data_IF_862706378398
#
_entry.id   IF_862706378398
#
_cell.length_a   1.000
_cell.length_b   1.000
_cell.length_c   1.000
_cell.angle_alpha   90.00
_cell.angle_beta   90.00
_cell.angle_gamma   90.00
#
_symmetry.space_group_name_H-M   'P 1'
#
loop_
_entity.id
_entity.type
_entity.pdbx_description
1 polymer ?
#
# COMPACT_ATOMS: atom_id res chain seq x y z
N UNK A 1 -27.87 23.54 25.35
CA UNK A 1 -27.85 22.24 24.58
C UNK A 1 -26.98 21.42 25.56
N UNK A 2 -27.71 20.30 25.43
CA UNK A 2 -26.99 19.43 26.66
C UNK A 2 -25.74 18.71 26.92
N UNK A 3 -24.43 18.51 27.38
CA UNK A 3 -22.92 18.03 27.01
C UNK A 3 -23.06 16.91 26.64
N UNK A 4 -23.84 15.85 26.55
CA UNK A 4 -24.14 14.44 26.45
C UNK A 4 -24.55 14.58 24.84
N UNK A 5 -25.34 15.37 24.42
CA UNK A 5 -25.93 15.41 22.90
C UNK A 5 -25.04 15.54 22.59
N UNK A 6 -23.87 16.75 22.14
CA UNK A 6 -22.60 17.01 21.71
C UNK A 6 -21.90 15.96 21.26
N UNK A 7 -21.41 15.01 22.59
CA UNK A 7 -20.73 14.26 23.01
C UNK A 7 -20.63 13.25 21.94
N UNK A 8 -22.60 12.87 21.91
CA UNK A 8 -23.09 11.86 20.56
C UNK A 8 -22.92 12.89 19.55
N UNK A 9 -23.23 13.65 18.98
CA UNK A 9 -23.01 14.19 17.91
C UNK A 9 -21.71 14.21 17.16
N UNK A 10 -20.18 14.65 18.12
CA UNK A 10 -18.93 14.27 17.83
C UNK A 10 -18.68 12.75 17.47
N UNK A 11 -19.17 11.74 17.75
CA UNK A 11 -19.19 10.26 17.73
C UNK A 11 -19.66 9.91 16.34
N UNK A 12 -21.39 10.31 15.96
CA UNK A 12 -21.91 10.26 14.94
C UNK A 12 -21.05 10.80 13.76
N UNK A 13 -20.32 12.52 13.60
CA UNK A 13 -19.45 12.36 12.58
C UNK A 13 -18.21 11.62 12.47
N UNK A 14 -17.67 11.46 13.45
CA UNK A 14 -16.61 10.27 13.49
C UNK A 14 -16.43 9.11 12.71
N UNK A 15 -18.04 8.17 12.97
CA UNK A 15 -18.10 7.52 12.62
C UNK A 15 -18.89 7.53 10.89
N UNK A 16 -19.29 8.90 10.57
CA UNK A 16 -19.89 9.22 8.94
C UNK A 16 -18.36 9.35 8.43
N UNK A 17 -17.59 9.84 9.05
CA UNK A 17 -16.23 10.12 8.56
C UNK A 17 -15.64 8.67 8.25
N UNK A 18 -16.07 7.95 8.98
CA UNK A 18 -15.09 6.28 9.02
C UNK A 18 -15.72 6.05 7.99
N UNK A 19 -16.82 5.51 8.08
CA UNK A 19 -17.81 5.31 7.18
C UNK A 19 -18.15 5.97 5.53
N UNK A 20 -17.48 6.61 5.47
CA UNK A 20 -17.06 7.30 4.08
C UNK A 20 -15.90 7.22 3.68
N UNK A 21 -14.69 7.15 4.45
CA UNK A 21 -13.41 6.49 4.14
C UNK A 21 -13.77 5.04 3.62
N UNK A 22 -14.88 4.60 4.19
CA UNK A 22 -14.75 2.94 4.29
C UNK A 22 -15.73 2.38 2.78
N UNK A 23 -16.31 3.74 2.58
CA UNK A 23 -17.11 3.72 1.14
C UNK A 23 -16.75 4.37 0.32
N UNK A 24 -15.83 5.11 0.64
CA UNK A 24 -14.94 5.54 -0.86
C UNK A 24 -13.88 4.34 -0.66
N UNK A 25 -13.54 3.20 -0.19
CA UNK A 25 -12.87 2.13 -0.67
C UNK A 25 -13.50 1.02 -1.18
N UNK A 26 -14.61 0.90 -1.78
CA UNK A 26 -15.78 0.69 -2.08
C UNK A 26 -16.29 0.97 -3.58
N UNK A 27 -16.14 2.13 -4.14
CA UNK A 27 -16.32 2.16 -5.52
C UNK A 27 -15.44 3.33 -5.62
N UNK A 28 -14.93 3.04 -7.59
CA UNK A 28 -14.04 3.53 -7.89
C UNK A 28 -12.25 3.04 -7.18
N UNK A 29 -11.84 2.46 -8.57
CA UNK A 29 -10.41 1.89 -8.87
C UNK A 29 -9.58 3.08 -8.30
N UNK A 30 -8.46 2.45 -7.38
CA UNK A 30 -8.05 3.46 -6.05
C UNK A 30 -6.64 3.15 -6.72
N UNK A 31 -5.36 3.35 -6.11
CA UNK A 31 -4.01 3.99 -6.33
C UNK A 31 -3.45 3.44 -5.58
N UNK A 32 -2.61 2.07 -5.93
CA UNK A 32 -1.53 1.54 -4.69
C UNK A 32 0.16 1.97 -4.76
N UNK A 33 0.71 2.33 -3.63
CA UNK A 33 1.83 2.19 -3.52
C UNK A 33 2.66 0.95 -3.38
N UNK A 34 3.97 0.31 -3.80
CA UNK A 34 4.12 -1.20 -4.17
C UNK A 34 5.47 -0.86 -3.71
N UNK A 35 6.00 -1.65 -3.54
CA UNK A 35 7.47 -1.65 -2.93
C UNK A 35 8.22 -2.79 -3.93
N UNK A 36 9.14 -2.82 -4.91
CA UNK A 36 9.31 -3.54 -6.08
C UNK A 36 10.41 -4.15 -5.69
N UNK A 37 10.97 -5.46 -5.26
CA UNK A 37 12.27 -6.00 -5.39
C UNK A 37 13.41 -5.91 -6.27
N UNK A 38 14.48 -6.35 -7.01
CA UNK A 38 15.18 -6.65 -7.75
C UNK A 38 14.37 -7.77 -8.78
N UNK A 39 15.20 -7.91 -9.89
CA UNK A 39 15.11 -8.34 -10.96
C UNK A 39 15.24 -9.95 -10.61
N UNK A 40 14.68 -10.84 -10.73
CA UNK A 40 15.03 -12.17 -10.40
C UNK A 40 14.74 -12.91 -11.31
N UNK A 41 15.33 -14.27 -11.23
CA UNK A 41 15.75 -15.17 -11.66
C UNK A 41 13.98 -16.11 -12.06
N UNK A 42 13.24 -16.24 -13.17
CA UNK A 42 12.04 -16.56 -12.95
C UNK A 42 11.33 -17.87 -12.71
N UNK A 43 12.67 -18.75 -12.40
CA UNK A 43 12.51 -20.47 -11.99
C UNK A 43 12.81 -20.57 -10.71
N UNK A 44 13.43 -19.22 -10.52
CA UNK A 44 14.47 -19.37 -8.16
C UNK A 44 13.15 -19.06 -7.82
N UNK A 45 12.71 -19.83 -7.55
CA UNK A 45 11.81 -20.04 -6.48
C UNK A 45 12.04 -19.74 -5.20
N UNK A 46 13.21 -20.10 -4.70
CA UNK A 46 13.48 -20.02 -3.30
C UNK A 46 14.37 -18.04 -3.12
N UNK A 47 14.59 -17.87 -4.16
CA UNK A 47 15.18 -16.04 -4.14
C UNK A 47 14.12 -15.24 -4.26
N UNK A 48 12.85 -15.40 -5.07
CA UNK A 48 11.60 -14.88 -4.85
C UNK A 48 10.82 -14.88 -3.60
N UNK A 49 10.96 -16.35 -2.99
CA UNK A 49 10.90 -16.04 -1.37
C UNK A 49 11.36 -15.59 -0.42
N UNK A 50 13.06 -15.31 -0.45
CA UNK A 50 14.00 -14.18 -0.06
C UNK A 50 13.43 -13.08 0.10
N UNK A 51 13.37 -12.33 -1.29
CA UNK A 51 13.03 -11.18 -1.74
C UNK A 51 11.36 -11.13 -0.91
N UNK A 52 10.67 -11.74 -1.17
CA UNK A 52 9.43 -11.75 -0.41
C UNK A 52 9.78 -11.01 1.08
N UNK A 53 10.87 -12.11 2.17
CA UNK A 53 10.72 -11.89 3.36
C UNK A 53 11.27 -10.45 3.72
N UNK A 54 12.38 -10.00 2.82
CA UNK A 54 12.73 -9.09 3.03
C UNK A 54 11.97 -7.79 3.13
N UNK A 55 11.02 -7.86 1.65
CA UNK A 55 10.29 -6.31 1.71
C UNK A 55 9.52 -6.88 3.32
N UNK A 56 8.77 -7.78 3.44
CA UNK A 56 7.95 -7.83 4.45
C UNK A 56 8.91 -6.90 6.13
N UNK A 57 10.00 -8.03 6.21
CA UNK A 57 10.71 -6.78 6.87
C UNK A 57 11.37 -5.94 6.89
N UNK A 58 11.59 -5.23 5.63
CA UNK A 58 11.45 -3.97 5.33
C UNK A 58 10.61 -3.08 6.15
N UNK A 59 9.30 -3.61 5.90
CA UNK A 59 8.41 -2.75 5.57
C UNK A 59 7.72 -2.35 7.54
N UNK A 60 8.48 -3.28 8.14
CA UNK A 60 8.25 -3.97 9.48
C UNK A 60 9.61 -2.99 10.18
N UNK A 61 10.94 -2.70 9.79
CA UNK A 61 11.76 -1.76 9.89
C UNK A 61 11.47 -0.70 9.78
N UNK A 62 10.98 -0.38 8.90
CA UNK A 62 10.08 1.33 8.62
C UNK A 62 8.80 1.45 9.45
N UNK A 63 8.56 0.34 10.16
CA UNK A 63 6.84 0.90 10.84
C UNK A 63 6.08 0.92 10.12
N UNK A 64 6.33 0.61 8.54
CA UNK A 64 4.83 0.61 7.68
C UNK A 64 3.73 -0.29 8.25
N UNK A 65 2.68 0.68 8.41
CA UNK A 65 1.50 -0.42 8.82
C UNK A 65 0.99 -1.08 7.34
N UNK A 66 1.61 -2.60 6.91
CA UNK A 66 0.76 -3.26 6.24
C UNK A 66 -0.63 -3.56 6.33
N UNK A 67 -1.49 -3.13 5.50
CA UNK A 67 -2.88 -3.48 5.03
C UNK A 67 -3.28 -4.65 4.76
N UNK A 68 -2.72 -5.15 3.72
CA UNK A 68 -2.75 -6.39 3.07
C UNK A 68 -1.83 -6.80 2.51
N UNK A 69 -1.18 -7.74 2.29
CA UNK A 69 0.02 -8.61 1.61
C UNK A 69 -0.01 -9.05 0.37
N UNK A 70 -0.48 -8.00 -0.46
CA UNK A 70 -1.22 -8.25 -1.53
C UNK A 70 0.17 -8.28 -2.48
N UNK A 71 0.82 -9.66 -2.86
CA UNK A 71 1.91 -9.90 -3.79
C UNK A 71 1.37 -10.12 -5.49
N UNK A 72 1.81 -9.11 -5.75
CA UNK A 72 1.60 -8.42 -7.72
C UNK A 72 3.11 -9.22 -8.31
N UNK A 73 2.66 -10.12 -9.09
CA UNK A 73 3.72 -10.78 -10.28
C UNK A 73 3.52 -9.81 -11.56
N UNK A 74 4.60 -9.22 -11.64
CA UNK A 74 4.93 -8.19 -13.55
C UNK A 74 5.89 -9.37 -14.45
N UNK A 75 5.47 -9.21 -15.66
CA UNK A 75 6.42 -9.43 -16.46
C UNK A 75 7.75 -8.93 -15.92
N UNK A 76 8.49 -7.98 -15.04
CA UNK A 76 9.61 -7.68 -14.96
C UNK A 76 10.08 -8.94 -13.86
N UNK A 77 9.79 -9.81 -13.39
CA UNK A 77 9.82 -11.08 -12.58
C UNK A 77 10.37 -10.45 -11.51
N UNK A 78 9.73 -9.36 -11.00
CA UNK A 78 10.05 -9.27 -9.70
C UNK A 78 8.88 -9.15 -8.15
N UNK A 79 9.45 -9.55 -7.42
CA UNK A 79 8.69 -9.34 -5.75
C UNK A 79 8.06 -8.07 -5.75
N UNK A 80 6.79 -7.78 -5.27
CA UNK A 80 6.34 -6.94 -5.19
C UNK A 80 5.34 -6.74 -3.83
N UNK A 81 5.68 -5.76 -3.08
CA UNK A 81 4.30 -5.70 -1.78
C UNK A 81 3.70 -4.68 -1.76
N UNK A 82 2.36 -4.54 -2.17
CA UNK A 82 1.43 -3.30 -1.48
C UNK A 82 1.81 -2.72 -0.44
N UNK A 83 1.91 -1.71 0.11
CA UNK A 83 2.03 -0.77 1.53
C UNK A 83 0.82 0.52 1.22
N UNK A 84 0.44 0.78 0.61
CA UNK A 84 -0.67 1.55 0.68
C UNK A 84 -1.82 1.40 -0.44
N UNK A 85 -3.17 1.60 -0.48
CA UNK A 85 -4.00 2.04 -1.28
C UNK A 85 -4.71 3.36 -1.12
N UNK A 86 -4.77 3.96 -2.08
CA UNK A 86 -5.43 5.41 -2.02
C UNK A 86 -6.34 5.78 -2.79
N UNK A 87 -6.66 6.90 -2.52
CA UNK A 87 -8.12 7.03 -3.40
C UNK A 87 -8.00 7.80 -4.66
N UNK A 88 -6.53 8.55 -4.92
CA UNK A 88 -6.04 9.80 -5.65
C UNK A 88 -4.28 9.68 -5.99
N UNK A 89 -4.07 9.98 -7.11
CA UNK A 89 -2.57 9.46 -8.05
C UNK A 89 -2.02 10.84 -6.92
N UNK A 90 -2.28 11.57 -6.95
CA UNK A 90 -1.64 12.50 -6.14
C UNK A 90 -1.47 12.31 -4.56
N UNK A 91 -2.07 11.54 -4.00
CA UNK A 91 -2.13 11.12 -2.45
C UNK A 91 -0.63 9.82 -2.79
N UNK A 92 -1.47 9.15 -3.45
CA UNK A 92 0.07 7.49 -3.74
C UNK A 92 1.13 8.15 -4.20
N UNK A 93 1.55 8.81 -5.05
CA UNK A 93 2.96 9.96 -4.92
C UNK A 93 3.11 10.55 -4.55
N UNK A 94 2.60 11.70 -3.12
CA UNK A 94 2.88 12.14 -2.35
C UNK A 94 3.78 10.75 -1.50
N UNK A 95 2.67 9.75 -1.18
CA UNK A 95 3.17 9.00 -0.03
C UNK A 95 4.89 7.72 -1.11
N UNK A 96 4.72 8.08 -2.04
CA UNK A 96 5.64 6.87 -2.66
C UNK A 96 6.82 8.08 -2.52
N UNK A 97 6.84 9.23 -3.11
CA UNK A 97 8.46 9.86 -2.48
C UNK A 97 8.74 9.76 -1.09
N UNK A 98 8.25 10.09 -0.27
CA UNK A 98 8.11 10.12 1.40
C UNK A 98 8.96 8.69 1.20
N UNK A 99 8.68 7.21 0.67
CA UNK A 99 8.97 6.21 0.92
C UNK A 99 10.06 6.05 0.49
N UNK A 100 10.72 6.03 -0.57
CA UNK A 100 11.46 6.33 -1.83
C UNK A 100 12.64 6.94 -1.13
N UNK A 101 12.37 7.84 -0.17
CA UNK A 101 13.75 9.09 0.23
C UNK A 101 13.98 8.03 1.54
N UNK A 102 12.84 7.49 2.80
CA UNK A 102 13.47 6.81 3.50
C UNK A 102 13.80 4.93 3.26
N UNK A 103 13.68 4.80 2.18
CA UNK A 103 13.75 3.23 1.78
C UNK A 103 15.52 3.89 1.41
N UNK A 104 16.11 5.00 0.40
CA UNK A 104 17.19 5.41 -0.07
C UNK A 104 17.90 4.65 1.07
N UNK A 105 18.07 5.17 1.97
CA UNK A 105 18.54 5.59 3.03
C UNK A 105 18.90 4.24 3.59
N UNK A 106 18.36 2.84 3.66
CA UNK A 106 17.91 1.62 4.67
C UNK A 106 18.35 0.41 3.62
N UNK A 107 17.97 0.72 1.79
CA UNK A 107 18.07 -0.76 1.45
C UNK A 107 18.34 -0.40 0.10
N UNK A 108 19.43 -0.66 -0.85
CA UNK A 108 20.02 -0.20 -1.91
C UNK A 108 18.87 -2.01 -2.71
N UNK A 109 18.38 -1.63 -4.02
CA UNK A 109 17.66 -2.55 -4.87
C UNK A 109 16.32 -2.76 -4.54
N UNK A 110 15.38 -1.69 -3.47
CA UNK A 110 14.20 -1.32 -3.56
C UNK A 110 13.66 -0.53 -4.34
N UNK A 111 12.65 -0.76 -4.94
CA UNK A 111 11.99 0.57 -5.73
C UNK A 111 10.90 1.05 -4.99
N UNK A 112 10.63 2.10 -5.43
CA UNK A 112 9.14 2.49 -5.13
C UNK A 112 8.04 3.13 -6.27
N UNK A 113 6.81 2.13 -6.20
CA UNK A 113 5.57 2.66 -7.28
C UNK A 113 4.63 2.72 -6.96
N UNK A 114 3.85 3.52 -8.26
CA UNK A 114 2.42 3.70 -7.72
C UNK A 114 1.98 3.02 -9.06
N UNK A 115 0.83 2.64 -8.71
CA UNK A 115 0.00 1.64 -9.67
C UNK A 115 -1.48 1.71 -9.38
N UNK A 116 -2.29 1.87 -10.42
CA UNK A 116 -3.36 2.14 -10.55
C UNK A 116 -4.45 0.61 -10.42
N UNK A 117 -5.00 0.65 -9.50
CA UNK A 117 -5.58 -0.68 -9.21
C UNK A 117 -6.36 -1.88 -10.36
N UNK A 118 -6.53 -2.35 -10.89
CA UNK A 118 -7.11 -3.08 -11.71
C UNK A 118 -8.06 -3.76 -11.51
N UNK A 119 -9.74 -3.41 -11.97
CA UNK A 119 -10.75 -4.77 -12.07
C UNK A 119 -10.28 -5.69 -12.40
N UNK A 120 -10.26 -6.77 -11.06
CA UNK A 120 -9.87 -8.20 -11.66
C UNK A 120 -11.68 -8.84 -12.08
N UNK A 121 -10.95 -8.86 -13.29
CA UNK A 121 -11.82 -9.49 -14.13
C UNK A 121 -12.79 -8.37 -14.83
N UNK A 122 -11.69 -8.47 -16.68
CA UNK A 122 -12.06 -8.23 -17.96
C UNK A 122 -10.63 -8.51 -18.61
N UNK A 123 -10.43 -10.22 -18.66
CA UNK A 123 -9.84 -10.54 -20.04
C UNK A 123 -10.33 -11.95 -20.82
#
# INVERSE_FOLDING_TARGET
>A
MNDEVKKLAAIIEHMTSMARKHAASHCELGWWVVLCGGALEPDDFDQRERMRERLVELVRELGIPLQEHVWVWDELNQAQLVVGRFPSYEQAMDKAELLSERIKNVCDGVAVRVMQELEEGRG
#
